data_IF_366430419507
#
_entry.id   IF_366430419507
#
_cell.length_a   1.000
_cell.length_b   1.000
_cell.length_c   1.000
_cell.angle_alpha   90.00
_cell.angle_beta   90.00
_cell.angle_gamma   90.00
#
_symmetry.space_group_name_H-M   'P 1'
#
loop_
_entity.id
_entity.type
_entity.pdbx_description
1 polymer ?
#
# COMPACT_ATOMS: atom_id res chain seq x y z
N UNK A 1 5.75 1.56 -19.15
CA UNK A 1 6.39 2.10 -18.47
C UNK A 1 7.82 2.60 -18.93
N UNK A 2 8.10 3.78 -18.86
CA UNK A 2 10.06 3.51 -19.52
C UNK A 2 10.72 3.80 -18.36
N UNK A 3 10.52 4.58 -16.81
CA UNK A 3 11.49 4.22 -15.46
C UNK A 3 10.89 2.69 -14.49
N UNK A 4 12.29 2.16 -14.23
CA UNK A 4 11.43 0.79 -13.90
C UNK A 4 11.55 1.12 -12.30
N UNK A 5 11.58 0.91 -11.38
CA UNK A 5 11.28 1.35 -9.52
C UNK A 5 12.76 0.04 -9.18
N UNK A 6 12.90 -1.17 -10.29
CA UNK A 6 13.96 -1.74 -9.76
C UNK A 6 15.90 -1.05 -10.55
N UNK A 7 15.59 -0.17 -11.20
CA UNK A 7 16.62 0.25 -11.92
C UNK A 7 16.78 1.98 -11.04
N UNK A 8 15.81 2.58 -10.71
CA UNK A 8 15.45 4.17 -9.96
C UNK A 8 14.92 4.24 -8.84
N UNK A 9 14.95 3.27 -8.01
CA UNK A 9 14.20 2.78 -6.85
C UNK A 9 12.32 3.37 -6.85
N UNK A 10 12.09 3.43 -5.95
CA UNK A 10 10.78 4.05 -5.97
C UNK A 10 10.12 5.36 -6.24
N UNK A 11 9.06 5.51 -6.92
CA UNK A 11 8.86 6.98 -6.51
C UNK A 11 7.93 6.80 -5.61
N UNK A 12 8.22 8.25 -4.87
CA UNK A 12 7.33 8.90 -3.60
C UNK A 12 6.02 8.15 -3.27
N UNK A 13 4.76 8.22 -4.47
CA UNK A 13 3.94 7.87 -4.44
C UNK A 13 3.50 6.10 -4.29
N UNK A 14 5.08 5.94 -4.31
CA UNK A 14 5.56 4.23 -4.52
C UNK A 14 5.85 3.84 -3.01
N UNK A 15 6.94 4.18 -2.51
CA UNK A 15 7.24 3.94 -1.19
C UNK A 15 6.13 4.52 0.09
N UNK A 16 5.24 5.43 -0.67
CA UNK A 16 4.24 6.32 0.40
C UNK A 16 2.87 4.59 0.39
N UNK A 17 3.17 4.14 -0.24
CA UNK A 17 2.08 3.15 -0.51
C UNK A 17 2.58 1.36 0.16
N UNK A 18 3.86 1.70 0.06
CA UNK A 18 4.75 0.54 0.26
C UNK A 18 4.75 0.57 1.89
N UNK A 19 5.03 1.62 2.18
CA UNK A 19 4.82 1.88 4.25
C UNK A 19 3.43 1.32 4.74
N UNK A 20 2.10 1.59 3.70
CA UNK A 20 1.50 1.40 4.18
C UNK A 20 0.87 -0.13 4.35
N UNK A 21 1.20 -0.97 3.17
CA UNK A 21 1.20 -2.01 2.90
C UNK A 21 1.79 -3.51 4.01
N UNK A 22 2.91 -2.58 4.46
CA UNK A 22 3.95 -3.37 5.00
C UNK A 22 3.42 -3.29 6.62
N UNK A 23 2.78 -2.42 7.22
CA UNK A 23 1.73 -2.19 8.03
C UNK A 23 0.70 -3.00 8.36
N UNK A 24 -0.15 -2.89 7.22
CA UNK A 24 -0.87 -3.56 6.93
C UNK A 24 -0.97 -5.17 6.93
N UNK A 25 0.21 -5.50 6.48
CA UNK A 25 0.47 -7.41 6.62
C UNK A 25 1.00 -7.55 7.70
N UNK A 26 2.10 -7.19 8.22
CA UNK A 26 2.53 -6.71 9.69
C UNK A 26 1.44 -7.16 10.46
N UNK A 27 0.13 -6.50 11.06
CA UNK A 27 -1.11 -5.73 11.62
C UNK A 27 -1.60 -7.36 11.34
N UNK A 28 -2.42 -7.28 10.15
CA UNK A 28 -2.99 -8.58 9.82
C UNK A 28 -2.65 -9.87 10.06
N UNK A 29 -1.11 -10.57 10.15
CA UNK A 29 -0.44 -11.36 10.98
C UNK A 29 -0.27 -11.68 11.86
N UNK A 30 -0.68 -10.07 12.93
CA UNK A 30 -0.37 -10.09 14.43
C UNK A 30 -1.94 -9.97 14.55
N UNK A 31 -2.78 -10.41 13.85
CA UNK A 31 -4.65 -11.34 14.47
C UNK A 31 -5.56 -9.70 14.05
N UNK A 32 -4.69 -8.20 13.21
CA UNK A 32 -5.68 -7.41 13.44
C UNK A 32 -6.35 -7.50 12.37
N UNK A 33 -8.09 -7.24 12.36
CA UNK A 33 -8.93 -7.09 11.03
C UNK A 33 -8.70 -5.86 10.67
N UNK A 34 -7.62 -5.85 9.13
CA UNK A 34 -8.15 -4.81 9.10
C UNK A 34 -8.46 -4.38 7.48
N UNK A 35 -9.46 -4.73 7.74
CA UNK A 35 -11.08 -4.33 6.87
C UNK A 35 -12.38 -3.44 7.84
N UNK A 36 -11.85 -4.02 8.96
CA UNK A 36 -12.65 -3.06 9.83
C UNK A 36 -12.07 -1.90 11.24
N UNK A 37 -10.60 -2.47 10.72
CA UNK A 37 -10.00 -1.16 11.83
C UNK A 37 -10.26 -0.13 11.56
N UNK A 38 -10.76 0.62 12.69
CA UNK A 38 -11.05 2.24 12.83
C UNK A 38 -10.21 2.91 12.96
N UNK A 39 -9.72 3.90 12.37
CA UNK A 39 -8.11 5.27 12.83
C UNK A 39 -8.97 5.68 13.71
N UNK A 40 -7.85 6.89 14.43
CA UNK A 40 -8.36 8.11 15.53
C UNK A 40 -9.27 8.93 14.77
N UNK A 41 -9.29 9.38 13.48
CA UNK A 41 -10.13 10.37 12.55
C UNK A 41 -11.47 9.78 12.54
N UNK A 42 -11.99 8.40 12.74
CA UNK A 42 -13.17 7.79 12.65
C UNK A 42 -12.72 7.06 10.80
N UNK A 43 -12.31 7.88 10.17
CA UNK A 43 -11.50 6.43 9.05
C UNK A 43 -11.29 5.40 9.23
N UNK A 44 -10.99 4.33 8.03
CA UNK A 44 -10.44 2.93 8.32
C UNK A 44 -9.22 3.48 8.35
N UNK A 45 -8.29 2.48 9.16
CA UNK A 45 -6.42 2.66 9.68
C UNK A 45 -5.75 2.45 8.50
N UNK A 46 -6.05 1.30 7.75
CA UNK A 46 -5.85 0.60 6.42
C UNK A 46 -5.70 0.71 5.56
N UNK A 47 -7.69 0.45 5.25
CA UNK A 47 -8.48 0.59 3.67
C UNK A 47 -9.84 1.37 4.09
N UNK A 48 -9.75 2.19 3.05
CA UNK A 48 -10.62 3.32 3.20
C UNK A 48 -11.55 3.42 2.27
N UNK A 49 -11.96 4.20 1.30
CA UNK A 49 -13.01 4.43 0.13
C UNK A 49 -12.01 5.63 -0.39
N UNK A 50 -11.85 5.59 -1.88
CA UNK A 50 -11.72 7.21 -2.44
C UNK A 50 -12.93 7.83 -2.79
N UNK A 51 -12.93 9.22 -3.34
CA UNK A 51 -14.00 10.12 -3.49
C UNK A 51 -14.91 9.55 -4.73
N UNK A 52 -14.22 8.47 -5.67
CA UNK A 52 -14.97 7.40 -6.63
C UNK A 52 -15.68 6.09 -5.75
N UNK A 53 -15.66 6.08 -4.65
CA UNK A 53 -15.99 4.97 -3.86
C UNK A 53 -14.68 3.52 -4.39
N UNK A 54 -13.86 3.57 -4.44
CA UNK A 54 -12.72 2.23 -4.59
C UNK A 54 -12.22 2.09 -3.32
N UNK A 55 -11.98 0.92 -3.16
CA UNK A 55 -11.42 0.51 -1.78
C UNK A 55 -9.75 1.12 -2.41
N UNK A 56 -9.34 1.80 -0.97
CA UNK A 56 -7.92 2.06 -1.19
C UNK A 56 -6.96 2.17 0.07
N UNK A 57 -5.75 2.20 -0.05
CA UNK A 57 -5.03 2.64 1.25
C UNK A 57 -5.45 4.13 2.16
N UNK A 58 -5.38 3.60 3.54
CA UNK A 58 -5.86 4.49 4.88
C UNK A 58 -4.77 5.52 4.56
N UNK A 59 -5.10 6.19 5.70
CA UNK A 59 -3.79 7.43 6.44
C UNK A 59 -3.26 8.32 5.36
N UNK A 60 -2.37 9.09 5.44
CA UNK A 60 -1.89 10.21 4.44
C UNK A 60 -1.41 9.65 3.26
N UNK A 61 -1.57 7.92 2.63
CA UNK A 61 -1.56 7.95 1.35
C UNK A 61 -1.97 7.67 0.79
N UNK A 62 -3.95 7.70 1.08
CA UNK A 62 -5.07 8.13 0.99
C UNK A 62 -4.64 9.38 -0.78
N UNK A 63 -4.01 10.44 -0.52
CA UNK A 63 -3.82 11.04 -1.83
C UNK A 63 -2.50 10.50 -3.21
N UNK A 64 -2.42 9.37 -2.49
CA UNK A 64 -1.69 8.36 -3.45
C UNK A 64 -2.28 7.10 -4.19
N UNK A 65 -3.43 7.17 -4.28
CA UNK A 65 -4.28 6.07 -4.67
C UNK A 65 -4.32 5.62 -5.99
N UNK A 66 -3.95 6.23 -7.19
CA UNK A 66 -3.97 6.28 -8.52
C UNK A 66 -2.51 5.74 -8.44
N UNK A 67 -1.87 4.86 -7.81
CA UNK A 67 -0.31 4.54 -8.10
C UNK A 67 -0.70 2.90 -8.60
N UNK A 68 -0.39 3.03 -9.64
CA UNK A 68 -0.25 1.24 -10.46
C UNK A 68 1.03 0.88 -10.75
N UNK A 69 1.00 -0.04 -10.07
CA UNK A 69 2.88 -0.61 -9.52
C UNK A 69 2.35 -2.23 -9.36
N UNK A 70 3.38 -3.62 -9.99
CA UNK A 70 3.27 -4.60 -10.48
C UNK A 70 3.29 -5.29 -9.15
N UNK A 71 3.70 -5.09 -8.26
CA UNK A 71 3.55 -5.58 -6.48
C UNK A 71 1.82 -5.23 -5.62
N UNK A 72 1.33 -4.09 -6.49
CA UNK A 72 0.28 -4.24 -5.80
C UNK A 72 -0.98 -4.55 -6.69
N UNK A 73 -0.66 -4.64 -7.89
CA UNK A 73 -1.64 -4.96 -9.06
C UNK A 73 -2.32 -6.52 -8.52
N UNK A 74 -1.69 -7.09 -8.03
CA UNK A 74 -2.51 -8.91 -8.42
C UNK A 74 -3.61 -8.27 -7.20
N UNK A 75 -3.67 -7.77 -6.14
CA UNK A 75 -4.50 -7.50 -5.34
C UNK A 75 -5.54 -6.21 -5.14
N UNK A 76 -5.73 -5.83 -6.52
CA UNK A 76 -6.63 -5.27 -6.97
C UNK A 76 -8.20 -5.84 -7.09
N UNK A 77 -9.00 -5.28 -7.42
CA UNK A 77 -10.44 -5.77 -8.22
C UNK A 77 -10.99 -4.73 -8.92
N UNK A 78 -12.26 -5.34 -9.56
CA UNK A 78 -13.06 -4.36 -10.29
C UNK A 78 -13.04 -3.04 -9.46
N UNK A 79 -13.49 -2.62 -7.76
CA UNK A 79 -13.66 -1.81 -7.06
C UNK A 79 -12.44 -1.55 -6.07
N UNK A 80 -11.41 -0.88 -6.62
CA UNK A 80 -9.90 -1.51 -5.70
C UNK A 80 -9.09 -2.02 -5.55
N UNK A 81 -8.72 -2.70 -4.27
CA UNK A 81 -8.29 -3.12 -3.44
C UNK A 81 -9.26 -4.24 -2.94
N UNK A 82 -9.30 -5.43 -2.93
CA UNK A 82 -9.82 -6.61 -2.88
C UNK A 82 -9.31 -7.29 -1.40
N UNK A 83 -10.50 -6.92 -0.32
CA UNK A 83 -10.29 -7.29 1.38
C UNK A 83 -9.63 -9.28 0.90
N UNK A 84 -10.86 -9.75 0.22
CA UNK A 84 -10.11 -11.10 -0.17
C UNK A 84 -8.77 -11.55 -0.19
N UNK A 85 -8.77 -10.97 -1.42
CA UNK A 85 -6.91 -11.09 -1.90
C UNK A 85 -5.95 -10.63 -0.83
N UNK A 86 -6.46 -9.60 -0.26
CA UNK A 86 -5.44 -8.89 0.98
C UNK A 86 -5.33 -10.08 1.90
N UNK A 87 -6.23 -10.46 2.53
CA UNK A 87 -6.79 -11.57 3.53
C UNK A 87 -6.17 -12.76 3.25
N UNK A 88 -5.76 -13.07 2.12
CA UNK A 88 -5.43 -14.83 1.69
C UNK A 88 -4.24 -15.10 0.80
N UNK A 89 -4.10 -13.63 -0.22
CA UNK A 89 -3.37 -13.72 -1.49
C UNK A 89 -1.60 -13.14 -1.59
N UNK A 90 -2.02 -12.79 -0.42
CA UNK A 90 -0.45 -11.48 -0.05
C UNK A 90 0.57 -12.73 -0.20
N UNK A 91 1.80 -12.54 -1.33
CA UNK A 91 2.81 -13.33 -1.12
C UNK A 91 4.60 -12.76 -0.62
N UNK A 92 4.94 -13.72 -0.06
CA UNK A 92 6.44 -12.82 0.76
C UNK A 92 7.24 -12.15 -0.36
N UNK A 93 7.56 -12.28 -2.02
CA UNK A 93 7.57 -11.48 -2.80
C UNK A 93 7.18 -9.83 -2.57
N UNK A 94 6.05 -9.94 -2.49
CA UNK A 94 5.45 -8.49 -2.34
C UNK A 94 5.65 -7.96 -1.09
N UNK A 95 5.73 -8.05 -0.08
CA UNK A 95 6.13 -7.89 1.19
C UNK A 95 7.85 -7.70 1.51
N UNK A 96 8.52 -8.64 0.69
CA UNK A 96 9.74 -8.27 0.66
C UNK A 96 9.72 -6.07 -0.42
N UNK A 97 9.40 -7.00 -1.50
CA UNK A 97 9.74 -5.51 -2.33
C UNK A 97 8.91 -4.51 -1.27
N UNK A 98 7.80 -4.47 -0.63
CA UNK A 98 7.46 -3.55 -0.24
C UNK A 98 8.29 -2.54 1.02
N UNK A 99 8.97 -3.75 1.72
CA UNK A 99 9.95 -3.03 2.86
C UNK A 99 11.18 -2.93 2.32
N UNK A 100 11.60 -3.11 0.89
CA UNK A 100 12.38 -2.46 -0.07
C UNK A 100 12.08 -1.40 -0.51
N UNK A 101 11.13 -1.43 -0.86
CA UNK A 101 10.11 0.40 -1.47
C UNK A 101 10.37 0.99 -0.05
N UNK A 102 9.59 0.87 0.74
CA UNK A 102 9.50 2.07 1.56
C UNK A 102 10.24 2.74 2.59
N UNK A 103 12.14 1.93 2.38
CA UNK A 103 12.94 1.56 3.05
C UNK A 103 13.70 3.33 2.66
N UNK A 104 14.22 3.16 0.94
CA UNK A 104 14.90 4.14 0.46
C UNK A 104 13.73 5.07 -0.43
N UNK A 105 12.84 5.50 -0.08
CA UNK A 105 11.97 6.27 -0.10
C UNK A 105 13.15 8.01 -0.63
N UNK A 106 11.93 8.67 -1.34
CA UNK A 106 13.09 9.06 -2.62
C UNK A 106 12.93 11.03 -1.46
N UNK A 107 13.94 10.51 -0.68
CA UNK A 107 14.20 12.18 0.73
C UNK A 107 15.07 11.90 0.68
N UNK A 108 16.02 12.67 0.77
CA UNK A 108 17.22 12.74 1.18
C UNK A 108 17.90 14.67 1.00
N UNK A 109 19.00 14.39 2.32
CA UNK A 109 19.54 15.84 2.36
C UNK A 109 20.33 16.51 1.36
N UNK A 110 20.67 17.99 0.96
CA UNK A 110 21.19 18.22 -0.08
C UNK A 110 22.89 17.45 0.27
N UNK A 111 23.52 17.56 1.40
CA UNK A 111 24.39 16.70 1.59
C UNK A 111 24.82 15.54 1.61
#
# INVERSE_FOLDING_TARGET
TAYPSELYGPTGPEASQSQTFTFLVRDQRLGANVSSAQGPTGLGKYLMRSPSGEIIFGGETMRFWDLRAPWVEPLRGPNGLDINKIKNDIQPWQERRAAEYMTPAPLGSLN
#
